data_IF_519789235985
#
_entry.id   IF_519789235985
#
_cell.length_a   1.000
_cell.length_b   1.000
_cell.length_c   1.000
_cell.angle_alpha   90.00
_cell.angle_beta   90.00
_cell.angle_gamma   90.00
#
_symmetry.space_group_name_H-M   'P 1'
#
loop_
_entity.id
_entity.type
_entity.pdbx_description
1 polymer ?
#
# COMPACT_ATOMS: atom_id res chain seq x y z
N UNK A 1 -1.87 27.61 -63.37
CA UNK A 1 -1.06 26.07 -63.42
C UNK A 1 0.48 26.90 -63.12
N UNK A 2 0.53 27.66 -61.49
CA UNK A 2 0.95 26.87 -60.51
C UNK A 2 1.00 27.44 -59.30
N UNK A 3 0.37 26.70 -58.06
CA UNK A 3 0.87 27.30 -57.11
C UNK A 3 1.90 27.23 -56.29
N UNK A 4 2.98 28.54 -55.62
CA UNK A 4 3.40 27.80 -54.21
C UNK A 4 3.42 28.82 -53.63
N UNK A 5 3.83 28.20 -52.25
CA UNK A 5 3.49 28.95 -51.07
C UNK A 5 5.12 29.28 -50.18
N UNK A 6 5.14 30.22 -49.73
CA UNK A 6 6.32 30.40 -48.79
C UNK A 6 6.34 31.91 -48.00
N UNK A 7 5.67 31.78 -47.01
CA UNK A 7 5.57 32.97 -45.68
C UNK A 7 5.39 31.94 -44.52
N UNK A 8 6.34 31.10 -44.35
CA UNK A 8 6.59 30.53 -42.72
C UNK A 8 7.12 31.03 -41.67
N UNK A 9 6.06 31.53 -40.49
CA UNK A 9 6.39 32.17 -39.66
C UNK A 9 7.49 31.85 -38.51
N UNK A 10 8.07 32.15 -37.92
CA UNK A 10 8.90 32.12 -36.72
C UNK A 10 8.33 30.85 -35.88
N UNK A 11 8.91 30.28 -35.79
CA UNK A 11 8.54 28.69 -34.61
C UNK A 11 9.17 28.94 -33.07
N UNK A 12 8.94 30.21 -32.80
CA UNK A 12 9.03 30.52 -31.35
C UNK A 12 9.49 28.69 -30.90
N UNK A 13 10.57 28.64 -29.99
CA UNK A 13 10.37 27.40 -29.44
C UNK A 13 10.04 27.07 -27.97
N UNK A 14 8.61 26.26 -28.15
CA UNK A 14 7.69 25.58 -27.43
C UNK A 14 8.78 25.32 -26.50
N UNK A 15 8.38 25.93 -24.98
CA UNK A 15 9.32 25.22 -23.77
C UNK A 15 9.00 24.08 -23.66
N UNK A 16 10.21 23.11 -23.85
CA UNK A 16 9.78 21.30 -23.44
C UNK A 16 8.91 21.14 -22.05
N UNK A 17 7.90 20.56 -22.30
CA UNK A 17 6.75 20.14 -20.93
C UNK A 17 8.12 19.51 -20.20
N UNK A 18 7.93 20.47 -18.86
CA UNK A 18 8.66 20.04 -17.93
C UNK A 18 8.00 18.58 -17.07
N UNK A 19 8.80 17.80 -16.67
CA UNK A 19 8.68 16.44 -16.36
C UNK A 19 7.94 16.16 -15.71
N UNK A 20 6.82 14.39 -16.44
CA UNK A 20 5.73 13.79 -15.58
C UNK A 20 6.67 13.70 -14.19
N UNK A 21 5.92 14.60 -12.92
CA UNK A 21 5.85 14.27 -11.94
C UNK A 21 6.35 13.15 -11.22
N UNK A 22 7.57 13.25 -10.46
CA UNK A 22 7.90 12.09 -9.24
C UNK A 22 7.22 12.58 -7.96
N UNK A 23 6.38 11.83 -7.30
CA UNK A 23 5.79 12.46 -5.80
C UNK A 23 6.97 12.21 -5.05
N UNK A 24 7.20 13.32 -4.52
CA UNK A 24 8.49 13.60 -3.54
C UNK A 24 8.26 12.67 -2.38
N UNK A 25 9.73 12.48 -2.01
CA UNK A 25 9.72 11.73 -0.72
C UNK A 25 8.88 11.64 0.43
N UNK A 26 8.38 12.93 1.88
CA UNK A 26 7.46 13.18 2.04
C UNK A 26 6.07 12.72 1.78
N UNK A 27 5.52 12.97 0.04
CA UNK A 27 4.75 12.52 0.12
C UNK A 27 4.20 10.99 0.12
N UNK A 28 5.33 10.43 -0.32
CA UNK A 28 5.46 8.75 -0.63
C UNK A 28 5.23 8.16 1.17
N UNK A 29 5.85 9.21 1.99
CA UNK A 29 5.71 8.27 3.40
C UNK A 29 4.52 8.88 3.93
N UNK A 30 3.84 10.04 3.66
CA UNK A 30 2.40 10.39 3.76
C UNK A 30 1.51 9.20 3.60
N UNK A 31 1.53 8.73 2.27
CA UNK A 31 0.61 7.50 1.84
C UNK A 31 0.97 6.18 2.24
N UNK A 32 2.29 5.70 2.35
CA UNK A 32 2.65 4.83 3.03
C UNK A 32 1.80 4.52 4.09
N UNK A 33 2.27 5.95 5.26
CA UNK A 33 1.02 5.78 6.62
C UNK A 33 0.18 5.67 6.43
N UNK A 34 -0.84 6.28 5.14
CA UNK A 34 -2.23 6.06 5.30
C UNK A 34 -2.43 4.57 4.64
N UNK A 35 -1.71 3.84 3.67
CA UNK A 35 -1.73 2.60 3.19
C UNK A 35 -1.99 1.62 4.51
N UNK A 36 -0.70 1.50 5.25
CA UNK A 36 -0.79 0.57 6.32
C UNK A 36 -1.56 1.33 7.63
N UNK A 37 -2.54 2.09 7.70
CA UNK A 37 -3.67 2.34 8.14
C UNK A 37 -4.62 1.95 7.50
N UNK A 38 -4.77 1.89 6.45
CA UNK A 38 -5.88 0.61 5.32
C UNK A 38 -5.82 -0.80 5.69
N UNK A 39 -4.67 -1.14 5.91
CA UNK A 39 -4.50 -2.56 5.71
C UNK A 39 -5.32 -2.90 7.06
N UNK A 40 -4.78 -2.30 8.09
CA UNK A 40 -5.19 -2.48 9.40
C UNK A 40 -6.71 -2.06 9.87
N UNK A 41 -7.20 -1.57 9.17
CA UNK A 41 -8.52 -1.59 9.27
C UNK A 41 -9.61 -2.71 8.37
N UNK A 42 -8.77 -2.81 7.23
CA UNK A 42 -9.02 -4.18 6.36
C UNK A 42 -9.04 -5.19 7.61
N UNK A 43 -8.06 -5.55 7.83
CA UNK A 43 -7.65 -6.71 9.03
C UNK A 43 -8.58 -6.72 9.93
N UNK A 44 -9.15 -5.57 10.85
CA UNK A 44 -10.21 -5.38 11.45
C UNK A 44 -11.29 -5.50 11.14
N UNK A 45 -12.04 -5.68 10.27
CA UNK A 45 -13.09 -5.53 9.39
C UNK A 45 -14.12 -6.19 9.95
N UNK A 46 -13.85 -7.87 9.19
CA UNK A 46 -14.35 -8.82 9.77
C UNK A 46 -14.91 -9.04 11.43
N UNK A 47 -14.44 -8.40 12.14
CA UNK A 47 -14.72 -8.47 13.43
C UNK A 47 -15.14 -7.82 14.01
N UNK A 48 -15.76 -6.63 13.39
CA UNK A 48 -16.75 -5.34 13.48
C UNK A 48 -17.84 -6.68 14.03
N UNK A 49 -18.33 -5.95 15.22
CA UNK A 49 -20.20 -6.52 15.98
C UNK A 49 -21.03 -5.14 15.91
N UNK A 50 -21.86 -5.74 16.25
CA UNK A 50 -23.45 -4.92 16.07
C UNK A 50 -23.01 -3.50 17.15
N UNK A 51 -22.54 -3.86 18.21
CA UNK A 51 -22.40 -2.70 19.07
C UNK A 51 -21.83 -1.95 18.70
N UNK A 52 -21.04 -1.61 17.42
CA UNK A 52 -19.44 -0.71 16.81
C UNK A 52 -18.08 -1.18 17.11
N UNK A 53 -17.86 -2.02 18.02
CA UNK A 53 -16.74 -2.63 18.74
C UNK A 53 -16.31 -3.49 17.73
N UNK A 54 -14.86 -3.91 17.59
CA UNK A 54 -14.58 -5.09 17.19
C UNK A 54 -14.21 -5.94 18.26
N UNK A 55 -14.22 -7.62 17.82
CA UNK A 55 -14.11 -8.77 18.46
C UNK A 55 -12.67 -8.63 19.21
N UNK A 56 -12.11 -8.69 20.39
CA UNK A 56 -11.50 -8.50 20.87
C UNK A 56 -9.83 -9.09 21.07
N UNK A 57 -8.48 -8.55 20.38
CA UNK A 57 -7.56 -9.23 20.28
C UNK A 57 -6.06 -8.83 21.22
N UNK A 58 -6.71 -8.81 22.50
CA UNK A 58 -5.52 -8.37 23.46
C UNK A 58 -4.18 -9.12 23.03
N UNK A 59 -3.01 -8.19 22.76
CA UNK A 59 -1.85 -9.00 22.70
C UNK A 59 -0.87 -7.91 23.98
N UNK A 60 0.36 -8.82 23.88
CA UNK A 60 1.79 -8.48 24.97
C UNK A 60 2.59 -7.15 24.09
N UNK A 61 2.85 -5.84 24.44
CA UNK A 61 3.51 -5.38 23.75
C UNK A 61 4.95 -5.65 24.31
N UNK A 62 5.87 -5.87 23.16
CA UNK A 62 7.61 -6.19 23.68
C UNK A 62 8.28 -5.17 23.82
N UNK A 63 8.31 -4.66 22.69
CA UNK A 63 9.81 -4.10 21.92
C UNK A 63 9.37 -2.29 21.75
N UNK A 64 8.39 -1.88 22.59
CA UNK A 64 7.94 -0.72 22.64
C UNK A 64 7.70 -0.24 23.83
N UNK A 65 9.00 0.02 24.50
CA UNK A 65 8.84 0.69 26.01
C UNK A 65 8.16 1.69 25.58
N UNK A 66 8.46 2.64 24.76
CA UNK A 66 8.00 4.32 24.72
C UNK A 66 6.40 4.23 25.16
N UNK A 67 5.74 3.73 24.39
CA UNK A 67 4.79 3.32 24.24
C UNK A 67 3.80 2.37 25.30
N UNK A 68 4.40 1.64 26.01
CA UNK A 68 4.70 0.90 27.35
C UNK A 68 4.55 2.15 28.38
N UNK A 69 5.21 3.13 28.48
CA UNK A 69 5.52 3.94 29.26
C UNK A 69 4.55 5.13 29.49
N UNK A 70 4.19 5.50 28.11
CA UNK A 70 2.86 6.36 27.89
C UNK A 70 1.90 5.96 28.36
N UNK A 71 1.45 4.68 27.98
CA UNK A 71 -0.18 4.20 28.32
C UNK A 71 -0.13 3.10 29.62
N UNK A 72 1.04 3.29 30.21
CA UNK A 72 1.19 2.82 31.66
C UNK A 72 0.81 1.03 31.95
N UNK A 73 0.53 0.36 30.54
CA UNK A 73 0.55 -1.21 30.55
C UNK A 73 1.52 -1.70 29.22
N UNK A 74 1.51 -3.22 29.39
CA UNK A 74 1.90 -3.76 28.44
C UNK A 74 0.86 -4.69 27.47
N UNK A 75 -0.35 -4.25 27.58
CA UNK A 75 -1.42 -4.88 27.08
C UNK A 75 -2.10 -3.73 25.97
N UNK A 76 -2.26 -4.34 24.83
CA UNK A 76 -3.08 -3.71 24.11
C UNK A 76 -4.58 -4.35 23.22
N UNK A 77 -5.14 -4.06 23.33
CA UNK A 77 -6.57 -4.40 22.46
C UNK A 77 -5.73 -3.98 20.87
N UNK A 78 -5.55 -4.80 20.13
CA UNK A 78 -5.06 -4.01 18.50
C UNK A 78 -6.32 -4.26 17.75
N UNK A 79 -7.35 -4.70 17.98
CA UNK A 79 -8.24 -4.89 17.20
C UNK A 79 -9.55 -3.57 17.10
N UNK A 80 -9.20 -3.00 18.50
CA UNK A 80 -10.22 -2.11 18.81
C UNK A 80 -9.18 -0.47 19.32
N UNK A 81 -7.99 -0.58 18.95
CA UNK A 81 -6.68 0.20 18.76
C UNK A 81 -7.05 0.92 17.62
N UNK A 82 -6.98 2.02 17.40
CA UNK A 82 -6.52 2.96 16.00
C UNK A 82 -5.21 2.79 15.44
N UNK A 83 -4.91 2.57 14.23
CA UNK A 83 -3.40 2.17 13.90
C UNK A 83 -2.46 3.16 13.75
N UNK A 84 -2.62 4.49 14.53
CA UNK A 84 -1.64 5.69 14.64
C UNK A 84 -1.35 5.52 16.45
N UNK A 85 -2.46 4.38 17.16
CA UNK A 85 -2.35 4.46 18.39
C UNK A 85 -1.84 2.97 18.70
N UNK A 86 -1.71 1.97 17.77
CA UNK A 86 -1.13 0.79 18.17
C UNK A 86 0.70 1.36 18.27
N UNK A 87 0.97 0.23 19.59
CA UNK A 87 2.77 0.03 19.40
C UNK A 87 3.18 -0.37 17.98
N UNK A 88 4.31 -0.23 18.03
CA UNK A 88 5.04 -0.18 16.78
C UNK A 88 5.21 -1.56 16.62
N UNK A 89 5.72 -2.76 17.39
CA UNK A 89 5.32 -4.06 17.29
C UNK A 89 4.40 -4.25 16.31
N UNK A 90 3.07 -3.86 16.65
CA UNK A 90 1.91 -4.03 15.91
C UNK A 90 1.10 -3.01 14.45
N UNK A 91 2.35 -1.94 13.94
CA UNK A 91 2.39 -1.19 13.24
C UNK A 91 3.18 -2.02 12.04
N UNK A 92 4.18 -2.18 12.35
CA UNK A 92 5.63 -2.52 11.72
C UNK A 92 5.12 -3.45 10.46
N UNK A 93 4.59 -4.39 10.28
CA UNK A 93 3.85 -5.36 9.26
C UNK A 93 2.76 -4.70 8.27
N UNK A 94 1.69 -4.07 8.77
CA UNK A 94 1.20 -2.85 8.00
C UNK A 94 2.22 -2.35 6.93
N UNK A 95 2.96 -1.62 8.15
CA UNK A 95 3.87 -0.53 7.43
C UNK A 95 4.90 -1.24 5.93
N UNK A 96 5.24 -2.56 6.26
CA UNK A 96 6.10 -3.33 5.48
C UNK A 96 5.50 -3.74 4.04
N UNK A 97 4.19 -4.05 4.47
CA UNK A 97 3.53 -4.71 3.15
C UNK A 97 3.15 -3.20 2.19
N UNK A 98 3.01 -1.91 3.37
CA UNK A 98 2.32 -1.05 2.56
C UNK A 98 3.55 -0.43 1.20
N UNK A 99 5.09 -0.50 2.10
CA UNK A 99 6.37 -0.28 1.68
C UNK A 99 6.42 -1.00 0.28
N UNK A 100 6.13 -1.97 0.16
CA UNK A 100 6.29 -2.52 -1.11
C UNK A 100 4.95 -2.47 -2.10
N UNK A 101 3.79 -2.51 -1.60
CA UNK A 101 2.49 -2.48 -2.65
C UNK A 101 2.43 -0.84 -3.10
N UNK A 102 2.92 -0.34 -2.78
CA UNK A 102 2.68 1.48 -2.59
C UNK A 102 3.36 1.80 -4.21
N UNK A 103 4.79 1.55 -3.71
CA UNK A 103 5.70 1.84 -5.38
C UNK A 103 5.01 0.90 -6.39
N UNK A 104 4.84 -0.78 -5.97
CA UNK A 104 4.27 -0.96 -7.24
C UNK A 104 2.87 -0.73 -7.75
N UNK A 105 1.70 0.00 -7.23
CA UNK A 105 1.15 0.66 -7.52
C UNK A 105 1.31 1.87 -8.10
N UNK A 106 1.98 2.85 -7.78
CA UNK A 106 2.47 4.08 -8.58
C UNK A 106 2.98 4.15 -9.52
N UNK A 107 3.93 3.05 -9.56
CA UNK A 107 4.67 3.11 -11.06
C UNK A 107 4.04 2.84 -12.14
N UNK A 108 2.89 1.64 -11.72
CA UNK A 108 2.48 1.09 -12.88
C UNK A 108 1.24 2.65 -13.30
N UNK A 109 0.70 3.54 -12.15
CA UNK A 109 -0.07 4.19 -12.55
C UNK A 109 0.62 5.42 -13.54
N UNK A 110 1.40 5.71 -12.96
CA UNK A 110 3.17 6.78 -13.67
C UNK A 110 3.00 6.14 -15.19
N UNK A 111 3.48 4.93 -15.09
CA UNK A 111 3.09 4.42 -16.69
C UNK A 111 2.02 4.63 -17.26
N UNK A 112 0.80 5.06 -17.32
CA UNK A 112 -0.08 5.15 -17.87
C UNK A 112 -1.40 3.88 -18.06
N UNK A 113 -0.38 2.65 -17.21
CA UNK A 113 -1.38 1.37 -16.99
C UNK A 113 -2.36 1.58 -16.52
N UNK A 114 -3.20 0.62 -16.41
CA UNK A 114 -4.29 0.26 -14.94
C UNK A 114 -3.71 -0.50 -14.11
N UNK A 115 -3.45 -0.06 -12.80
CA UNK A 115 -3.25 -1.01 -11.54
C UNK A 115 -4.02 -1.74 -11.17
N UNK A 116 -5.53 -1.28 -11.32
CA UNK A 116 -6.49 -2.54 -10.96
C UNK A 116 -6.51 -3.80 -12.26
N UNK A 117 -5.58 -4.04 -13.58
CA UNK A 117 -5.95 -4.88 -13.81
C UNK A 117 -5.30 -6.41 -13.34
N UNK A 118 -6.13 -7.58 -13.65
CA UNK A 118 -5.93 -8.87 -12.87
C UNK A 118 -4.26 -9.36 -12.93
N UNK A 119 -4.15 -9.05 -14.29
CA UNK A 119 -2.47 -9.84 -14.24
C UNK A 119 -1.46 -8.99 -13.41
N UNK A 120 -1.65 -7.50 -13.20
CA UNK A 120 -0.63 -6.41 -12.24
C UNK A 120 -0.66 -6.33 -10.83
N UNK A 121 -2.77 -7.11 -10.45
CA UNK A 121 -2.66 -7.63 -9.16
C UNK A 121 -1.90 -9.09 -8.45
N UNK A 122 -2.25 -10.11 -9.61
CA UNK A 122 -1.40 -11.39 -9.43
C UNK A 122 0.45 -10.70 -9.03
N UNK A 123 0.66 -10.26 -10.15
CA UNK A 123 2.23 -10.13 -10.01
C UNK A 123 2.50 -9.30 -9.35
N UNK A 124 1.85 -8.25 -8.25
CA UNK A 124 2.05 -7.88 -7.53
C UNK A 124 2.29 -8.27 -6.10
N UNK A 125 1.16 -9.39 -5.94
CA UNK A 125 0.68 -9.93 -4.77
C UNK A 125 1.82 -10.98 -4.63
N UNK A 126 2.06 -11.55 -5.65
CA UNK A 126 3.29 -12.32 -5.23
C UNK A 126 4.47 -11.25 -5.11
N UNK A 127 5.05 -10.80 -5.31
CA UNK A 127 5.79 -9.65 -4.65
C UNK A 127 5.94 -8.90 -3.16
N UNK A 128 4.62 -8.72 -3.09
CA UNK A 128 4.29 -8.64 -1.35
C UNK A 128 4.32 -9.92 -0.46
N UNK A 129 4.24 -11.45 -1.26
CA UNK A 129 4.45 -12.60 -0.88
C UNK A 129 5.59 -12.52 -0.32
N UNK A 130 6.58 -12.49 -1.12
CA UNK A 130 7.81 -12.75 -1.26
C UNK A 130 8.51 -11.63 -0.44
N UNK A 131 7.69 -10.40 -0.44
CA UNK A 131 8.60 -9.11 0.68
C UNK A 131 8.30 -9.91 2.36
N UNK A 132 7.45 -10.84 2.01
CA UNK A 132 6.88 -11.10 3.60
C UNK A 132 7.30 -12.43 4.23
N UNK A 133 7.35 -13.11 3.33
CA UNK A 133 8.44 -14.10 3.65
C UNK A 133 9.65 -14.08 3.72
N UNK A 134 10.47 -13.19 3.07
CA UNK A 134 11.73 -12.46 3.43
C UNK A 134 12.11 -11.87 4.96
N UNK A 135 11.02 -11.39 5.73
CA UNK A 135 10.93 -10.66 6.86
C UNK A 135 10.37 -11.94 8.01
N UNK A 136 9.66 -13.09 7.94
CA UNK A 136 8.91 -13.71 8.24
C UNK A 136 9.16 -15.45 8.27
N UNK A 137 10.39 -15.55 7.09
CA UNK A 137 10.57 -17.04 7.01
C UNK A 137 11.03 -17.94 8.51
N UNK A 138 11.74 -17.97 9.07
CA UNK A 138 11.59 -18.47 10.60
C UNK A 138 10.70 -18.93 11.15
N UNK A 139 9.46 -18.67 10.87
CA UNK A 139 8.56 -18.68 11.92
C UNK A 139 7.14 -18.73 10.84
N UNK A 140 7.36 -18.47 9.50
CA UNK A 140 6.32 -18.73 8.85
C UNK A 140 5.55 -19.93 8.60
N UNK A 141 4.13 -19.81 8.81
CA UNK A 141 3.68 -21.23 8.81
C UNK A 141 3.66 -22.00 7.39
N UNK A 142 3.79 -23.48 7.63
CA UNK A 142 4.20 -24.23 6.49
C UNK A 142 3.16 -24.23 5.01
N UNK A 143 1.84 -23.73 5.26
CA UNK A 143 1.35 -23.16 4.56
C UNK A 143 1.29 -21.60 3.81
N UNK A 144 1.46 -21.06 4.62
CA UNK A 144 2.31 -19.66 3.96
C UNK A 144 3.70 -19.70 3.70
N UNK A 145 4.31 -20.66 3.61
CA UNK A 145 5.58 -20.63 3.46
C UNK A 145 5.99 -21.28 1.82
N UNK A 146 4.92 -21.20 0.98
CA UNK A 146 5.01 -21.82 -0.57
C UNK A 146 4.87 -20.61 -1.14
N UNK A 147 5.49 -21.17 -1.81
CA UNK A 147 5.93 -20.13 -3.66
C UNK A 147 4.35 -19.44 -3.93
N UNK A 148 4.09 -18.43 -3.72
CA UNK A 148 2.77 -17.92 -3.99
C UNK A 148 1.70 -18.32 -4.92
N UNK A 149 2.67 -18.82 -6.21
CA UNK A 149 1.61 -20.08 -7.06
C UNK A 149 1.13 -21.39 -6.45
N UNK A 150 1.93 -21.08 -5.22
CA UNK A 150 1.00 -22.86 -4.49
C UNK A 150 0.48 -22.45 -3.48
N UNK A 151 0.23 -21.32 -2.88
CA UNK A 151 -0.99 -20.65 -1.97
C UNK A 151 -2.21 -21.40 -2.36
N UNK A 152 -3.08 -21.64 -1.36
CA UNK A 152 -4.26 -21.39 -1.03
C UNK A 152 -4.86 -20.29 -1.77
N UNK A 153 -5.80 -20.35 -2.56
CA UNK A 153 -6.51 -18.76 -2.82
C UNK A 153 -6.94 -17.98 -1.50
N UNK A 154 -7.17 -18.23 -0.55
CA UNK A 154 -7.52 -17.69 0.80
C UNK A 154 -6.06 -17.17 1.40
N UNK A 155 -4.98 -17.46 0.90
CA UNK A 155 -3.81 -17.26 1.55
C UNK A 155 -3.37 -15.65 0.48
N UNK A 156 -3.40 -15.80 -1.09
CA UNK A 156 -3.29 -15.13 -1.64
C UNK A 156 -4.32 -13.93 -1.38
N UNK A 157 -5.49 -14.29 -1.32
CA UNK A 157 -6.50 -13.00 -1.61
C UNK A 157 -6.16 -11.93 -0.08
N UNK A 158 -5.36 -12.54 0.51
CA UNK A 158 -4.79 -11.43 1.82
C UNK A 158 -3.38 -10.43 1.15
N UNK A 159 -2.58 -11.13 -0.09
CA UNK A 159 -1.63 -10.39 -0.86
C UNK A 159 -2.47 -9.50 -1.15
N UNK A 160 -3.55 -10.15 -2.23
CA UNK A 160 -4.47 -9.12 -2.85
C UNK A 160 -4.89 -8.35 -2.23
N UNK A 161 -5.66 -8.74 -1.45
CA UNK A 161 -5.89 -6.84 -0.38
C UNK A 161 -5.09 -6.13 -0.40
N UNK A 162 -4.15 -6.28 0.14
CA UNK A 162 -2.65 -5.34 0.11
C UNK A 162 -2.80 -4.13 -1.34
N UNK A 163 -2.91 -5.02 -2.44
CA UNK A 163 -2.51 -4.75 -3.38
C UNK A 163 -3.42 -3.92 -3.59
N UNK A 164 -4.50 -3.73 -3.95
CA UNK A 164 -5.99 -3.34 -3.90
C UNK A 164 -6.05 -2.16 -3.38
N UNK A 165 -5.61 -2.20 -2.00
CA UNK A 165 -6.10 -1.15 -1.03
C UNK A 165 -4.94 -0.10 -1.58
N UNK A 166 -3.67 -0.75 -2.22
CA UNK A 166 -2.57 0.58 -2.78
C UNK A 166 -3.33 1.12 -3.98
N UNK A 167 -3.39 0.23 -4.74
CA UNK A 167 -4.47 0.81 -6.20
C UNK A 167 -5.44 1.90 -5.75
N UNK A 168 -6.40 1.82 -4.81
CA UNK A 168 -7.47 2.22 -4.27
C UNK A 168 -6.75 3.83 -3.54
N UNK A 169 -6.04 3.78 -2.96
CA UNK A 169 -5.61 4.83 -2.58
C UNK A 169 -5.22 5.63 -4.03
N UNK A 170 -4.07 4.74 -4.68
CA UNK A 170 -3.69 5.68 -5.43
C UNK A 170 -4.37 6.81 -6.83
N UNK A 171 -5.34 5.51 -6.79
CA UNK A 171 -6.55 6.26 -7.49
C UNK A 171 -7.64 7.37 -6.81
N UNK A 172 -7.74 7.18 -5.82
CA UNK A 172 -8.59 8.45 -4.71
C UNK A 172 -7.33 9.75 -5.23
N UNK A 173 -6.29 9.83 -5.11
CA UNK A 173 -5.26 10.61 -4.64
C UNK A 173 -4.79 10.84 -6.18
N UNK A 174 -4.99 10.61 -6.87
CA UNK A 174 -5.04 10.98 -8.32
C UNK A 174 -5.23 10.80 -9.11
N UNK A 175 -6.58 10.22 -9.06
CA UNK A 175 -7.54 10.64 -10.56
C UNK A 175 -7.77 12.02 -10.81
N UNK A 176 -7.36 12.88 -10.05
CA UNK A 176 -7.84 14.41 -10.21
C UNK A 176 -6.42 15.01 -10.70
N UNK A 177 -5.40 14.15 -11.12
CA UNK A 177 -3.91 14.98 -11.87
C UNK A 177 -4.59 15.58 -12.79
N UNK A 178 -3.68 16.30 -13.82
CA UNK A 178 -4.26 17.59 -14.94
C UNK A 178 -4.14 16.94 -16.09
N UNK A 179 -5.66 16.78 -16.67
CA UNK A 179 -5.30 16.34 -17.70
C UNK A 179 -4.17 17.47 -19.32
#
# INVERSE_FOLDING_TARGET
MDRDFGDQPDIAARPRAQGRGSLSAARRDELTEELASRLHNEWRAPRLRDDGRYEERPKQVRDDQEWITAHGTDQVDIANTDYRDLPLDYRRENQESAKVALPLALDEHLAGRDPARAGFVEDASEQVHIAWLDRNRDWAPPDQSLPYGRLSEEEKEKDRVVVRAAVDLINEQLRDGPA
#
